data_IF_582801286659
#
_entry.id   IF_582801286659
#
_cell.length_a   1.000
_cell.length_b   1.000
_cell.length_c   1.000
_cell.angle_alpha   90.00
_cell.angle_beta   90.00
_cell.angle_gamma   90.00
#
_symmetry.space_group_name_H-M   'P 1'
#
loop_
_entity.id
_entity.type
_entity.pdbx_description
1 polymer ?
#
# COMPACT_ATOMS: atom_id res chain seq x y z
N UNK A 1 16.52 3.24 4.20
CA UNK A 1 15.16 3.74 5.20
C UNK A 1 14.72 2.15 5.53
N UNK A 2 15.12 2.58 7.24
CA UNK A 2 14.45 1.28 8.29
C UNK A 2 13.11 0.88 7.89
N UNK A 3 12.86 -0.38 7.28
CA UNK A 3 11.52 -0.77 7.32
C UNK A 3 10.53 -1.47 8.30
N UNK A 4 10.27 -0.33 9.48
CA UNK A 4 9.41 -0.76 10.74
C UNK A 4 8.31 -1.67 9.78
N UNK A 5 8.15 -2.99 9.97
CA UNK A 5 7.62 -3.61 9.48
C UNK A 5 6.96 -4.93 10.36
N UNK A 6 5.57 -4.49 10.84
CA UNK A 6 5.04 -5.75 11.79
C UNK A 6 5.31 -7.12 11.91
N UNK A 7 5.82 -8.35 12.68
CA UNK A 7 5.07 -9.35 11.87
C UNK A 7 3.78 -9.98 11.83
N UNK A 8 2.79 -9.61 11.95
CA UNK A 8 1.12 -9.21 11.63
C UNK A 8 1.58 -9.21 10.27
N UNK A 9 2.02 -7.60 9.52
CA UNK A 9 2.30 -7.21 8.26
C UNK A 9 3.08 -8.79 7.37
N UNK A 10 4.54 -8.55 7.55
CA UNK A 10 4.83 -10.13 7.20
C UNK A 10 4.10 -10.76 7.34
N UNK A 11 3.61 -11.72 7.65
CA UNK A 11 2.65 -12.48 7.67
C UNK A 11 1.63 -12.18 6.46
N UNK A 12 0.84 -11.33 6.54
CA UNK A 12 0.46 -10.80 5.49
C UNK A 12 0.87 -10.79 4.21
N UNK A 13 1.56 -10.09 3.93
CA UNK A 13 2.46 -10.34 2.44
C UNK A 13 3.02 -11.96 2.27
N UNK A 14 3.27 -12.38 2.77
CA UNK A 14 3.66 -13.96 2.57
C UNK A 14 2.11 -14.65 1.99
N UNK A 15 1.36 -14.29 2.99
CA UNK A 15 -0.03 -15.19 2.88
C UNK A 15 -0.56 -14.74 1.43
N UNK A 16 -0.18 -13.10 0.99
CA UNK A 16 -0.77 -12.91 -0.31
C UNK A 16 0.66 -12.66 -1.26
N UNK A 17 1.50 -12.95 -1.08
CA UNK A 17 2.61 -13.47 -2.28
C UNK A 17 3.30 -11.68 -2.70
N UNK A 18 3.08 -10.58 -1.16
CA UNK A 18 3.74 -9.43 -1.52
C UNK A 18 4.60 -8.96 -1.27
N UNK A 19 5.81 -8.78 -2.20
CA UNK A 19 7.14 -8.52 -1.96
C UNK A 19 6.96 -7.24 -1.72
N UNK A 20 8.54 -7.19 -0.47
CA UNK A 20 8.89 -5.71 -0.04
C UNK A 20 8.93 -4.72 -1.04
N UNK A 21 9.16 -4.85 -2.36
CA UNK A 21 9.37 -3.66 -3.62
C UNK A 21 8.06 -3.47 -4.01
N UNK A 22 6.59 -3.99 -3.57
CA UNK A 22 5.62 -3.22 -3.80
C UNK A 22 5.24 -2.60 -2.50
N UNK A 23 5.86 -3.21 -1.60
CA UNK A 23 5.61 -2.04 -0.43
C UNK A 23 6.18 -0.53 -0.18
N UNK A 24 7.55 -0.84 -0.86
CA UNK A 24 8.48 0.69 -0.97
C UNK A 24 7.54 1.45 -2.01
N UNK A 25 6.89 0.79 -3.09
CA UNK A 25 6.14 1.43 -4.84
C UNK A 25 4.95 2.09 -4.07
N UNK A 26 4.40 1.63 -3.20
CA UNK A 26 2.87 2.17 -2.73
C UNK A 26 3.12 3.25 -1.65
N UNK A 27 4.43 2.91 -0.67
CA UNK A 27 4.87 4.23 0.12
C UNK A 27 5.53 5.17 -0.85
N UNK A 28 5.88 5.20 -2.07
CA UNK A 28 6.38 6.19 -3.05
C UNK A 28 5.35 6.61 -4.15
N UNK A 29 4.70 5.91 -4.53
CA UNK A 29 3.93 6.50 -5.87
C UNK A 29 2.48 6.25 -4.88
N UNK A 30 2.34 5.59 -4.08
CA UNK A 30 0.29 5.64 -3.49
C UNK A 30 -0.17 6.89 -2.74
N UNK A 31 -1.24 6.45 -2.79
CA UNK A 31 -2.04 8.15 -2.02
C UNK A 31 -2.27 8.38 -0.95
N UNK A 32 -1.64 8.80 0.21
CA UNK A 32 -1.48 9.08 1.23
C UNK A 32 -3.12 9.56 1.86
N UNK A 33 -3.71 8.76 2.95
CA UNK A 33 -4.97 9.17 3.51
C UNK A 33 -4.78 8.77 4.69
N UNK A 34 -5.73 9.70 5.64
CA UNK A 34 -5.30 9.87 7.37
C UNK A 34 -7.00 9.75 7.41
N UNK A 35 -6.97 8.67 7.73
CA UNK A 35 -8.83 8.31 8.52
C UNK A 35 -8.27 7.47 9.67
N UNK A 36 -9.27 7.52 10.83
CA UNK A 36 -10.13 6.58 11.68
C UNK A 36 -8.51 6.35 12.52
N UNK A 37 -7.72 7.68 12.50
CA UNK A 37 -6.32 7.02 13.38
C UNK A 37 -5.27 6.35 12.78
N UNK A 38 -5.17 6.01 11.74
CA UNK A 38 -4.58 5.12 10.78
C UNK A 38 -4.32 6.14 9.19
N UNK A 39 -2.59 5.83 9.07
CA UNK A 39 -2.34 6.14 8.04
C UNK A 39 -2.31 4.77 6.77
N UNK A 40 -3.02 5.25 5.66
CA UNK A 40 -3.14 4.38 5.01
C UNK A 40 -2.00 4.76 3.33
N UNK A 41 -1.78 4.57 2.99
CA UNK A 41 -1.11 4.41 1.64
C UNK A 41 -2.29 3.33 0.31
N UNK A 42 -2.35 4.16 -0.39
CA UNK A 42 -3.30 3.34 -1.73
C UNK A 42 -2.58 3.10 -3.03
N UNK A 43 -3.12 2.18 -3.77
CA UNK A 43 -2.10 2.22 -5.04
C UNK A 43 -3.28 2.23 -6.23
N UNK A 44 -3.88 3.36 -6.47
CA UNK A 44 -5.12 3.34 -7.25
C UNK A 44 -4.67 3.93 -8.82
N UNK A 45 -5.22 3.45 -9.91
CA UNK A 45 -5.33 3.54 -11.31
C UNK A 45 -3.98 4.92 -11.25
N UNK A 46 -4.21 5.82 -11.01
CA UNK A 46 -3.27 6.83 -11.06
C UNK A 46 -2.26 6.43 -10.47
N UNK A 47 -1.89 6.13 -9.44
CA UNK A 47 -0.57 6.13 -8.55
C UNK A 47 0.28 4.86 -9.13
N UNK A 48 -0.45 3.69 -10.02
CA UNK A 48 0.34 2.99 -10.78
C UNK A 48 0.94 3.17 -12.17
N UNK A 49 0.18 4.51 -13.11
CA UNK A 49 0.26 5.03 -13.58
C UNK A 49 1.67 6.06 -13.77
N UNK A 50 1.61 6.49 -12.33
CA UNK A 50 2.64 7.46 -11.81
C UNK A 50 4.35 6.24 -11.68
N UNK A 51 3.77 5.47 -11.10
CA UNK A 51 4.57 4.27 -10.80
C UNK A 51 5.66 3.77 -12.28
N UNK A 52 4.57 3.57 -13.32
CA UNK A 52 4.77 2.67 -14.65
C UNK A 52 5.41 4.07 -15.54
N UNK A 53 5.44 4.99 -14.98
CA UNK A 53 6.45 6.68 -15.67
C UNK A 53 8.14 6.64 -15.26
N UNK A 54 8.33 5.42 -14.29
CA UNK A 54 10.00 5.18 -13.47
C UNK A 54 10.26 3.91 -13.43
N UNK A 55 9.40 2.85 -13.56
CA UNK A 55 9.63 1.47 -13.31
C UNK A 55 8.48 0.79 -13.44
N UNK A 56 8.78 -0.44 -14.60
CA UNK A 56 8.07 -1.04 -15.37
C UNK A 56 7.98 -2.40 -14.69
N UNK A 57 6.85 -3.22 -13.95
CA UNK A 57 7.23 -4.51 -13.40
C UNK A 57 6.42 -5.30 -14.15
N UNK A 58 7.14 -6.77 -14.44
CA UNK A 58 6.58 -8.11 -14.90
C UNK A 58 4.77 -7.82 -15.61
N UNK A 59 4.05 -7.16 -14.19
CA UNK A 59 2.71 -7.57 -13.74
C UNK A 59 2.13 -5.88 -13.30
N UNK A 60 2.25 -5.07 -14.02
CA UNK A 60 1.85 -3.60 -13.26
C UNK A 60 0.53 -3.42 -12.67
N UNK A 61 -0.60 -3.91 -13.10
CA UNK A 61 -1.89 -3.93 -12.78
C UNK A 61 -1.73 -4.84 -11.62
N UNK A 62 -1.10 -5.38 -11.31
CA UNK A 62 -1.36 -6.78 -10.00
C UNK A 62 -1.17 -5.93 -9.01
N UNK A 63 -0.26 -4.21 -8.58
CA UNK A 63 -0.08 -3.58 -7.62
C UNK A 63 -1.13 -2.86 -7.52
N UNK A 64 -2.63 -2.62 -8.37
CA UNK A 64 -3.81 -1.94 -8.24
C UNK A 64 -4.14 -2.52 -7.40
N UNK A 65 -4.57 -1.22 -6.49
CA UNK A 65 -5.75 -1.62 -4.73
C UNK A 65 -4.98 -2.13 -3.80
N UNK A 66 -3.17 -2.34 -3.87
CA UNK A 66 -2.39 -2.75 -2.72
C UNK A 66 -2.91 -1.71 -1.41
N UNK A 67 -3.37 -1.51 -0.10
CA UNK A 67 -3.28 -0.70 0.39
C UNK A 67 -2.56 -1.02 1.49
N UNK A 68 -1.86 -0.13 2.04
CA UNK A 68 -0.71 -0.34 3.64
C UNK A 68 -1.87 -0.11 4.89
N UNK A 69 -1.79 -0.01 5.70
CA UNK A 69 -2.58 0.49 6.87
C UNK A 69 -1.06 0.66 7.77
N UNK A 70 -0.96 1.45 8.15
CA UNK A 70 0.80 2.79 8.94
C UNK A 70 -0.06 2.79 10.37
N UNK A 71 0.71 2.82 11.52
CA UNK A 71 0.66 3.51 12.63
C UNK A 71 0.53 5.21 11.85
N UNK A 72 -0.16 6.22 12.34
CA UNK A 72 0.66 7.64 11.60
C UNK A 72 0.99 8.39 12.41
N UNK A 73 1.83 8.28 13.51
CA UNK A 73 3.06 8.72 14.30
C UNK A 73 4.00 7.87 13.50
N UNK A 74 4.33 7.22 13.81
CA UNK A 74 5.61 5.77 13.47
C UNK A 74 6.26 5.44 11.87
N UNK A 75 5.03 5.84 11.01
CA UNK A 75 4.45 4.85 9.61
C UNK A 75 4.92 3.36 9.48
N UNK A 76 4.74 2.89 10.96
CA UNK A 76 5.37 1.59 11.13
C UNK A 76 4.22 0.44 10.24
N UNK A 77 4.57 -0.21 9.14
CA UNK A 77 3.19 -1.01 8.98
C UNK A 77 2.63 -1.80 9.38
N UNK A 78 1.43 -2.31 9.99
CA UNK A 78 0.57 -2.64 10.71
C UNK A 78 0.12 -3.71 9.94
N UNK A 79 -0.32 -3.81 8.64
CA UNK A 79 -1.46 -4.52 7.87
C UNK A 79 -1.21 -4.51 6.12
N UNK A 80 -1.01 -5.49 5.70
CA UNK A 80 -1.63 -5.23 3.92
C UNK A 80 -2.81 -5.84 3.72
N UNK A 81 -3.32 -5.18 2.31
CA UNK A 81 -4.47 -6.43 1.62
C UNK A 81 -4.71 -5.67 0.45
N UNK A 82 -4.80 -6.23 -0.87
CA UNK A 82 -5.60 -6.10 -1.70
C UNK A 82 -7.21 -5.92 -1.64
N UNK A 83 -7.65 -4.56 -1.95
CA UNK A 83 -9.06 -4.37 -2.50
C UNK A 83 -8.75 -2.76 -3.46
N UNK A 84 -9.13 -3.11 -4.70
CA UNK A 84 -9.20 -1.88 -5.43
C UNK A 84 -10.36 -0.84 -5.54
N UNK A 85 -11.94 -1.26 -4.43
CA UNK A 85 -12.57 -0.40 -4.15
C UNK A 85 -12.46 0.17 -2.87
N UNK A 86 -11.22 0.23 -2.53
CA UNK A 86 -10.97 0.43 -0.46
C UNK A 86 -11.13 1.94 -0.56
N UNK A 87 -10.92 2.77 -1.95
CA UNK A 87 -10.93 4.53 -1.68
C UNK A 87 -12.55 5.08 -1.43
N UNK A 88 -13.10 4.09 -2.09
CA UNK A 88 -14.64 4.18 -2.64
C UNK A 88 -14.98 4.09 -0.58
N UNK A 89 -14.68 3.46 -0.03
CA UNK A 89 -14.97 2.93 1.74
C UNK A 89 -14.74 3.64 2.38
N UNK A 90 -13.24 4.59 2.04
CA UNK A 90 -13.01 5.27 3.35
C UNK A 90 -13.57 7.01 2.65
N UNK A 91 -14.36 7.56 1.49
CA UNK A 91 -14.50 8.55 1.11
C UNK A 91 -16.21 8.62 1.41
N UNK A 92 -16.85 7.54 2.09
CA UNK A 92 -17.98 7.83 2.30
C UNK A 92 -17.99 7.57 3.59
N UNK A 93 -17.68 7.44 4.33
CA UNK A 93 -17.59 7.59 6.12
C UNK A 93 -17.21 8.67 6.60
#
# INVERSE_FOLDING_TARGET
>A
MNNKITKHAIKRMNQRHIPEIMILAVRAFGERIYARNSLYYFMGKRAVKRMLEVFIPEKPYDWEGLTLVCDPKTETLITVFKNKKWLKKIKHN
#
